data_IF_138318437157
#
_entry.id   IF_138318437157
#
_cell.length_a   1.000
_cell.length_b   1.000
_cell.length_c   1.000
_cell.angle_alpha   90.00
_cell.angle_beta   90.00
_cell.angle_gamma   90.00
#
_symmetry.space_group_name_H-M   'P 1'
#
loop_
_entity.id
_entity.type
_entity.pdbx_description
1 polymer ?
#
# COMPACT_ATOMS: atom_id res chain seq x y z
N UNK A 1 10.49 -36.08 -11.56
CA UNK A 1 11.70 -35.38 -12.48
C UNK A 1 12.41 -34.58 -11.65
N UNK A 2 14.23 -35.42 -11.48
CA UNK A 2 14.74 -34.70 -10.67
C UNK A 2 15.15 -33.69 -11.54
N UNK A 3 15.59 -32.28 -11.49
CA UNK A 3 15.96 -31.63 -12.13
C UNK A 3 17.53 -31.12 -11.42
N UNK A 4 18.70 -31.40 -12.98
CA UNK A 4 20.32 -31.53 -13.28
C UNK A 4 20.63 -30.23 -12.22
N UNK A 5 21.92 -30.66 -11.40
CA UNK A 5 22.58 -30.16 -10.86
C UNK A 5 23.31 -28.72 -11.92
N UNK A 6 23.23 -29.31 -12.72
CA UNK A 6 24.02 -27.82 -13.85
C UNK A 6 22.95 -26.83 -14.50
N UNK A 7 21.99 -27.32 -14.64
CA UNK A 7 20.72 -26.38 -14.65
C UNK A 7 20.50 -25.44 -13.31
N UNK A 8 20.42 -26.20 -12.43
CA UNK A 8 20.90 -24.81 -10.79
C UNK A 8 21.92 -24.00 -11.30
N UNK A 9 23.00 -24.41 -11.69
CA UNK A 9 24.42 -23.68 -11.83
C UNK A 9 23.94 -22.30 -12.39
N UNK A 10 23.36 -22.88 -14.35
CA UNK A 10 23.16 -21.79 -14.96
C UNK A 10 21.75 -20.78 -14.54
N UNK A 11 20.95 -21.45 -13.79
CA UNK A 11 20.29 -20.44 -13.56
C UNK A 11 20.71 -19.47 -12.29
N UNK A 12 21.80 -20.26 -11.53
CA UNK A 12 22.55 -18.87 -10.47
C UNK A 12 22.95 -18.72 -11.39
N UNK A 13 23.84 -18.62 -12.21
CA UNK A 13 24.70 -17.62 -13.08
C UNK A 13 23.95 -16.78 -13.53
N UNK A 14 22.69 -17.05 -14.39
CA UNK A 14 21.32 -16.17 -14.85
C UNK A 14 20.77 -14.70 -13.51
N UNK A 15 21.42 -15.75 -12.61
CA UNK A 15 19.83 -14.83 -11.38
C UNK A 15 21.43 -14.36 -10.76
N UNK A 16 22.66 -14.41 -10.58
CA UNK A 16 23.60 -13.36 -10.84
C UNK A 16 24.00 -12.12 -11.87
N UNK A 17 23.57 -12.83 -12.97
CA UNK A 17 24.06 -11.89 -14.02
C UNK A 17 22.79 -11.16 -14.38
N UNK A 18 21.34 -11.32 -13.26
CA UNK A 18 20.37 -10.42 -14.04
C UNK A 18 20.11 -9.45 -12.09
N UNK A 19 20.86 -9.36 -11.16
CA UNK A 19 21.41 -8.83 -10.07
C UNK A 19 23.01 -8.01 -10.43
N UNK A 20 22.85 -6.83 -11.34
CA UNK A 20 23.67 -5.86 -11.26
C UNK A 20 23.79 -5.28 -10.69
N UNK A 21 24.74 -5.19 -9.42
CA UNK A 21 24.61 -4.35 -7.75
C UNK A 21 26.40 -3.23 -8.54
N UNK A 22 26.07 -2.40 -8.97
CA UNK A 22 27.51 -1.26 -9.34
C UNK A 22 27.51 -0.70 -7.84
N UNK A 23 28.68 -0.88 -7.33
CA UNK A 23 29.65 -0.10 -6.58
C UNK A 23 31.00 0.59 -7.29
N UNK A 24 31.25 1.71 -7.68
CA UNK A 24 32.43 2.37 -7.67
C UNK A 24 33.09 2.75 -6.40
N UNK A 25 34.26 2.48 -6.28
CA UNK A 25 35.13 3.30 -5.11
C UNK A 25 35.55 2.06 -4.35
N UNK A 26 36.47 1.32 -4.76
CA UNK A 26 37.98 0.63 -4.02
C UNK A 26 38.08 0.12 -2.49
N UNK A 27 38.45 -0.82 -2.66
CA UNK A 27 39.39 -1.60 -1.85
C UNK A 27 39.07 -1.61 -0.11
N UNK A 28 38.67 -3.33 0.45
CA UNK A 28 38.87 -3.30 1.80
C UNK A 28 37.79 -4.61 2.19
N UNK A 29 38.44 -6.02 2.55
CA UNK A 29 38.15 -7.33 2.60
C UNK A 29 37.11 -7.51 3.47
N UNK A 30 36.50 -6.59 4.48
CA UNK A 30 35.07 -6.66 5.23
C UNK A 30 33.55 -6.91 4.24
N UNK A 31 33.38 -6.77 3.06
CA UNK A 31 32.01 -6.49 2.21
C UNK A 31 31.57 -8.09 1.74
N UNK A 32 32.58 -9.22 1.82
CA UNK A 32 32.20 -9.91 1.18
C UNK A 32 31.23 -11.02 1.79
N UNK A 33 30.59 -10.53 3.37
CA UNK A 33 30.11 -11.43 3.90
C UNK A 33 29.04 -11.67 3.90
N UNK A 34 28.70 -10.08 3.57
CA UNK A 34 27.17 -9.79 3.13
C UNK A 34 26.83 -10.08 2.26
N UNK A 35 27.18 -10.51 1.03
CA UNK A 35 26.42 -10.73 -0.15
C UNK A 35 26.17 -12.06 -0.01
N UNK A 36 27.08 -13.14 0.91
CA UNK A 36 27.02 -14.33 1.13
C UNK A 36 25.53 -14.51 1.35
N UNK A 37 25.18 -13.67 2.49
CA UNK A 37 24.24 -13.97 3.63
C UNK A 37 22.94 -13.59 2.60
N UNK A 38 22.89 -12.42 1.94
CA UNK A 38 21.49 -12.10 1.00
C UNK A 38 21.46 -13.12 -0.26
N UNK A 39 22.68 -13.71 -0.81
CA UNK A 39 22.16 -14.69 -1.54
C UNK A 39 21.67 -15.77 -0.93
N UNK A 40 21.71 -16.13 0.11
CA UNK A 40 21.51 -17.53 0.70
C UNK A 40 19.43 -16.95 0.94
N UNK A 41 19.38 -15.97 1.65
CA UNK A 41 17.89 -15.57 1.68
C UNK A 41 16.74 -15.36 0.24
N UNK A 42 17.81 -14.96 -1.02
CA UNK A 42 17.82 -14.94 -2.56
C UNK A 42 17.23 -16.67 -2.51
N UNK A 43 17.94 -16.85 -2.28
CA UNK A 43 17.65 -18.48 -2.73
C UNK A 43 17.04 -19.33 -2.26
N UNK A 44 15.69 -18.54 -1.30
CA UNK A 44 14.86 -19.54 -0.60
C UNK A 44 13.48 -19.49 -1.66
N UNK A 45 13.80 -18.99 -2.77
CA UNK A 45 12.31 -18.84 -3.36
C UNK A 45 12.71 -18.47 -5.20
N UNK A 46 13.30 -18.91 -5.75
CA UNK A 46 13.96 -18.88 -7.28
C UNK A 46 12.99 -18.01 -8.41
N UNK A 47 11.02 -18.15 -8.08
CA UNK A 47 10.52 -18.21 -8.86
C UNK A 47 9.62 -17.24 -9.41
N UNK A 48 10.43 -15.98 -8.56
CA UNK A 48 9.96 -14.64 -8.69
C UNK A 48 10.62 -13.45 -9.28
N UNK A 49 12.09 -13.62 -9.75
CA UNK A 49 12.79 -13.05 -10.36
C UNK A 49 12.79 -13.20 -11.76
N UNK A 50 12.14 -14.04 -12.41
CA UNK A 50 12.06 -14.28 -13.62
C UNK A 50 11.17 -12.72 -14.23
N UNK A 51 11.77 -11.72 -14.83
CA UNK A 51 11.09 -11.10 -15.51
C UNK A 51 11.25 -9.21 -15.03
N UNK A 52 12.00 -8.96 -13.91
CA UNK A 52 12.35 -7.44 -13.70
C UNK A 52 13.85 -6.97 -13.76
N UNK A 53 14.39 -6.54 -14.94
CA UNK A 53 15.40 -5.80 -14.43
C UNK A 53 15.79 -4.95 -12.86
N UNK A 54 16.08 -5.53 -12.02
CA UNK A 54 16.33 -4.68 -10.62
C UNK A 54 17.03 -3.64 -10.42
N UNK A 55 17.64 -3.03 -11.67
CA UNK A 55 19.30 -2.38 -10.98
C UNK A 55 18.88 -1.31 -9.86
N UNK A 56 19.44 -1.94 -8.96
CA UNK A 56 19.86 -1.73 -7.66
C UNK A 56 20.98 -0.64 -7.60
N UNK A 57 20.77 1.22 -7.71
CA UNK A 57 21.10 2.19 -6.90
C UNK A 57 21.54 2.58 -5.89
N UNK A 58 22.65 1.50 -4.70
CA UNK A 58 22.56 2.02 -3.54
C UNK A 58 22.80 3.19 -3.07
N UNK A 59 23.24 4.31 -4.05
CA UNK A 59 23.05 5.35 -3.39
C UNK A 59 21.89 6.79 -3.43
N UNK A 60 20.63 5.81 -4.11
CA UNK A 60 19.53 6.74 -4.57
C UNK A 60 18.40 6.35 -3.50
N UNK A 61 18.91 5.00 -3.15
CA UNK A 61 17.68 3.83 -2.64
C UNK A 61 17.47 4.72 -1.16
N UNK A 62 16.14 4.66 -0.89
CA UNK A 62 15.56 4.98 0.37
C UNK A 62 15.32 3.92 1.73
N UNK A 63 15.20 4.22 2.80
CA UNK A 63 14.57 3.35 3.71
C UNK A 63 13.95 2.61 3.35
N UNK A 64 12.52 2.79 2.89
CA UNK A 64 11.69 2.13 2.47
C UNK A 64 11.61 1.43 0.79
N UNK A 65 12.50 2.03 0.00
CA UNK A 65 12.34 0.96 -1.05
C UNK A 65 13.27 -0.19 -0.34
N UNK A 66 14.36 0.24 0.42
CA UNK A 66 15.21 -1.30 0.95
C UNK A 66 14.47 -2.12 1.90
N UNK A 67 13.55 -1.94 2.89
CA UNK A 67 13.16 -2.40 3.78
C UNK A 67 11.38 -3.05 3.18
N UNK A 68 11.43 -2.65 1.83
CA UNK A 68 10.49 -3.50 0.83
C UNK A 68 10.85 -4.64 -0.05
N UNK A 69 11.78 -4.55 -0.59
CA UNK A 69 13.20 -5.30 -1.11
C UNK A 69 13.33 -6.36 -0.28
N UNK A 70 13.88 -6.31 1.00
CA UNK A 70 14.04 -7.24 2.15
C UNK A 70 12.76 -7.78 2.53
N UNK A 71 11.69 -7.31 2.48
CA UNK A 71 10.60 -7.57 3.41
C UNK A 71 10.36 -9.46 3.45
N UNK A 72 10.79 -9.74 2.70
CA UNK A 72 10.36 -11.20 2.80
C UNK A 72 11.82 -11.82 3.61
N UNK A 73 12.70 -11.09 3.41
CA UNK A 73 13.93 -11.47 4.43
C UNK A 73 13.66 -12.09 6.46
N UNK A 74 14.02 -13.29 6.13
CA UNK A 74 13.57 -14.12 8.03
C UNK A 74 14.64 -13.27 8.58
N UNK A 75 14.45 -13.25 9.80
CA UNK A 75 14.69 -12.47 11.05
C UNK A 75 14.81 -13.16 11.89
N UNK A 76 16.11 -13.69 13.11
CA UNK A 76 15.74 -14.56 14.36
C UNK A 76 15.72 -13.00 15.42
N UNK A 77 15.91 -12.36 15.22
CA UNK A 77 16.03 -10.82 16.23
C UNK A 77 14.95 -9.88 14.83
N UNK A 78 13.82 -9.51 15.12
CA UNK A 78 13.20 -8.50 14.86
C UNK A 78 13.56 -6.75 14.42
N UNK A 79 14.55 -6.84 14.98
CA UNK A 79 15.56 -5.23 15.06
C UNK A 79 16.21 -5.64 13.73
N UNK A 80 16.61 -6.83 13.13
CA UNK A 80 17.19 -7.34 12.35
C UNK A 80 16.32 -6.79 10.49
N UNK A 81 15.46 -6.98 10.24
CA UNK A 81 14.58 -6.59 9.59
C UNK A 81 14.89 -5.21 9.28
N UNK A 82 15.47 -4.18 10.56
CA UNK A 82 15.81 -2.91 9.81
C UNK A 82 17.45 -2.70 9.47
N UNK A 83 17.65 -3.43 10.70
CA UNK A 83 19.16 -3.39 10.82
C UNK A 83 19.80 -4.34 9.45
N UNK A 84 19.59 -4.65 9.12
CA UNK A 84 20.12 -5.69 8.11
C UNK A 84 19.83 -4.77 6.25
N UNK A 85 18.98 -3.71 6.58
CA UNK A 85 18.75 -2.55 5.35
C UNK A 85 19.84 -1.56 5.74
N UNK A 86 19.87 -1.21 6.76
CA UNK A 86 21.56 -0.19 7.02
C UNK A 86 22.30 -0.14 6.60
N UNK A 87 23.26 -1.66 6.12
CA UNK A 87 24.12 -1.88 5.90
C UNK A 87 24.35 -1.33 4.29
N UNK A 88 22.99 -1.39 3.73
CA UNK A 88 23.30 -0.87 2.44
C UNK A 88 23.15 0.33 2.60
N UNK A 89 21.93 1.51 3.55
CA UNK A 89 22.39 2.73 3.15
C UNK A 89 23.51 3.15 3.40
N UNK A 90 24.34 2.52 3.77
CA UNK A 90 25.62 3.24 4.41
C UNK A 90 25.42 4.04 5.61
N UNK A 91 26.71 4.29 5.89
CA UNK A 91 26.89 4.08 7.91
C UNK A 91 26.43 5.89 8.00
N UNK A 92 26.76 6.46 7.55
CA UNK A 92 26.66 8.03 7.71
C UNK A 92 25.05 8.70 7.77
N UNK A 93 24.61 8.21 6.30
CA UNK A 93 23.04 7.94 6.19
C UNK A 93 22.39 7.29 7.09
N UNK A 94 22.68 5.85 7.49
CA UNK A 94 22.24 5.79 8.32
C UNK A 94 21.96 6.56 9.92
N UNK A 95 22.78 7.01 10.33
CA UNK A 95 23.16 7.77 11.12
C UNK A 95 22.13 9.08 11.68
N UNK A 96 22.43 9.87 10.05
CA UNK A 96 21.53 10.57 10.00
C UNK A 96 19.97 10.57 10.53
N UNK A 97 19.78 9.00 10.07
CA UNK A 97 18.14 9.01 10.38
C UNK A 97 18.35 8.42 11.90
N UNK A 98 19.17 8.18 12.75
CA UNK A 98 19.20 8.14 13.95
C UNK A 98 19.04 6.36 14.25
N UNK A 99 19.28 5.98 13.08
CA UNK A 99 19.51 4.21 13.01
C UNK A 99 20.92 3.53 12.89
N UNK A 100 21.01 3.50 14.26
CA UNK A 100 22.44 2.60 14.42
C UNK A 100 22.14 1.55 15.19
N UNK A 101 22.64 0.05 14.42
CA UNK A 101 22.63 -1.45 14.82
C UNK A 101 22.86 -0.97 16.85
N UNK A 102 21.85 -1.29 17.79
CA UNK A 102 21.69 -1.30 19.13
C UNK A 102 21.01 -2.42 19.43
N UNK A 103 21.62 -3.07 20.31
CA UNK A 103 20.93 -4.73 20.81
C UNK A 103 20.74 -4.83 22.04
N UNK A 104 21.01 -3.33 23.09
CA UNK A 104 20.71 -3.30 24.45
C UNK A 104 19.08 -3.58 24.76
N UNK A 105 18.71 -3.93 25.73
CA UNK A 105 17.42 -4.72 26.43
C UNK A 105 16.31 -3.65 26.24
N UNK A 106 16.89 -2.09 26.37
CA UNK A 106 15.81 -1.16 26.41
C UNK A 106 15.60 -0.57 24.99
N UNK A 107 16.87 -1.06 24.26
CA UNK A 107 15.79 -0.50 22.69
C UNK A 107 15.24 -1.60 21.98
N UNK A 108 14.18 -1.39 22.26
CA UNK A 108 13.09 -2.41 21.68
C UNK A 108 12.75 -2.26 20.57
N UNK A 109 12.26 -3.71 19.77
CA UNK A 109 11.77 -3.74 18.34
C UNK A 109 10.75 -2.45 17.93
N UNK A 110 9.81 -1.88 18.46
CA UNK A 110 8.96 -1.25 18.21
C UNK A 110 10.13 0.24 18.42
N UNK A 111 10.58 0.83 19.35
CA UNK A 111 11.47 2.04 19.17
C UNK A 111 12.00 1.98 17.50
N UNK A 112 12.85 0.87 17.28
CA UNK A 112 13.58 0.64 16.10
C UNK A 112 12.65 0.52 14.62
N UNK A 113 11.43 0.30 14.87
CA UNK A 113 10.29 0.03 13.68
C UNK A 113 9.99 1.76 13.64
N UNK A 114 9.33 2.11 14.69
CA UNK A 114 9.21 4.15 14.98
C UNK A 114 10.44 4.82 14.19
N UNK A 115 11.56 4.70 14.37
CA UNK A 115 12.47 5.21 14.00
C UNK A 115 12.97 4.66 12.38
N UNK A 116 12.81 3.72 11.91
CA UNK A 116 12.63 3.30 10.95
C UNK A 116 11.60 4.32 9.88
N UNK A 117 10.37 4.10 10.32
CA UNK A 117 9.12 4.87 9.68
C UNK A 117 9.30 6.42 9.79
N UNK A 118 9.77 6.96 10.86
CA UNK A 118 10.27 8.11 10.97
C UNK A 118 11.58 8.32 9.49
N UNK A 119 12.19 8.12 9.59
CA UNK A 119 13.43 7.83 8.66
C UNK A 119 12.70 7.82 7.12
N UNK A 120 11.65 6.83 6.99
CA UNK A 120 11.19 6.64 5.86
C UNK A 120 10.43 7.95 5.52
N UNK A 121 10.11 8.71 6.37
CA UNK A 121 9.09 9.87 5.91
C UNK A 121 9.91 11.22 5.46
N UNK A 122 10.88 11.23 6.60
CA UNK A 122 11.81 12.41 6.58
C UNK A 122 13.05 12.39 5.14
N UNK A 123 12.78 10.95 4.93
CA UNK A 123 14.19 10.60 3.56
C UNK A 123 13.70 10.81 2.35
N UNK A 124 12.02 10.95 2.18
CA UNK A 124 11.64 10.78 0.92
C UNK A 124 10.69 12.04 0.83
N UNK A 125 10.23 12.79 2.06
CA UNK A 125 9.29 13.99 1.90
C UNK A 125 7.73 12.91 1.65
N UNK A 126 7.51 12.01 1.86
CA UNK A 126 6.34 11.38 1.71
C UNK A 126 5.77 10.58 2.78
N UNK A 127 4.65 10.37 2.67
CA UNK A 127 3.69 9.25 3.58
C UNK A 127 3.41 7.94 3.04
N UNK A 128 4.41 7.52 2.24
CA UNK A 128 4.21 5.70 1.63
C UNK A 128 4.28 4.73 2.54
N UNK A 129 5.07 5.44 3.66
CA UNK A 129 5.05 4.42 5.09
C UNK A 129 3.50 3.80 5.52
N UNK A 130 2.27 5.08 5.33
CA UNK A 130 0.79 4.69 5.94
C UNK A 130 0.48 3.55 5.13
N UNK A 131 0.86 3.48 3.76
CA UNK A 131 0.08 2.35 3.17
C UNK A 131 0.52 1.42 3.21
N UNK A 132 1.61 1.31 4.30
CA UNK A 132 2.58 -0.56 4.82
C UNK A 132 2.38 -0.90 6.19
N UNK A 133 0.99 -0.15 6.69
CA UNK A 133 0.23 -0.63 7.74
C UNK A 133 -0.42 -1.11 7.92
N UNK A 134 -0.73 -2.36 6.98
CA UNK A 134 -1.69 -3.53 7.21
C UNK A 134 -2.15 -4.16 8.01
N UNK A 135 -3.16 -4.00 8.61
CA UNK A 135 -3.40 -5.00 9.64
C UNK A 135 -3.00 -4.70 11.06
N UNK A 136 -2.44 -3.34 11.27
CA UNK A 136 -2.19 -2.88 12.46
C UNK A 136 -2.95 -3.08 13.07
N UNK A 137 -3.61 -3.69 14.32
CA UNK A 137 -4.60 -4.03 15.10
C UNK A 137 -3.85 -2.81 16.50
N UNK A 138 -4.98 -2.58 17.18
CA UNK A 138 -4.28 -2.23 18.24
C UNK A 138 -3.91 -3.52 19.65
N UNK A 139 -3.97 -4.43 19.02
CA UNK A 139 -3.10 -5.83 19.49
C UNK A 139 -2.11 -6.21 18.37
N UNK A 140 -1.05 -4.95 17.94
CA UNK A 140 -0.19 -5.17 17.39
C UNK A 140 1.17 -5.89 18.53
N UNK A 141 1.49 -6.95 17.97
CA UNK A 141 2.73 -7.68 18.20
C UNK A 141 3.91 -6.94 19.65
N UNK A 142 3.97 -6.11 18.89
CA UNK A 142 4.91 -5.39 19.58
C UNK A 142 4.35 -3.79 20.17
N UNK A 143 3.13 -3.60 20.39
CA UNK A 143 2.43 -2.66 20.67
C UNK A 143 2.81 -1.28 19.78
N UNK A 144 3.19 -1.33 18.33
CA UNK A 144 3.38 -0.29 17.57
C UNK A 144 2.16 0.65 17.37
N UNK A 145 2.12 1.80 17.17
CA UNK A 145 1.32 2.64 16.92
C UNK A 145 0.94 2.24 15.15
N UNK A 146 -0.59 2.66 14.95
CA UNK A 146 -1.27 2.15 13.92
C UNK A 146 -0.54 3.05 12.34
N UNK A 147 0.36 4.12 12.65
CA UNK A 147 1.09 4.56 11.40
C UNK A 147 2.36 4.07 10.88
N UNK A 148 3.03 2.89 12.38
CA UNK A 148 4.41 2.57 12.05
C UNK A 148 3.94 0.65 11.26
N UNK A 149 4.44 0.29 10.47
CA UNK A 149 4.59 -0.68 9.76
C UNK A 149 4.85 -1.80 10.79
N UNK A 150 4.15 -3.07 10.60
CA UNK A 150 4.93 -4.51 11.22
C UNK A 150 6.00 -5.02 10.49
N UNK A 151 7.43 -4.83 9.46
CA UNK A 151 8.01 -5.30 9.16
C UNK A 151 7.83 -6.77 9.70
N UNK A 152 7.59 -7.55 10.62
CA UNK A 152 8.16 -8.92 10.74
C UNK A 152 7.00 -9.56 9.72
N UNK A 153 5.97 -8.91 9.74
CA UNK A 153 4.60 -9.44 8.62
C UNK A 153 5.22 -9.69 7.02
N UNK A 154 5.13 -11.02 6.24
CA UNK A 154 5.55 -11.03 5.52
C UNK A 154 4.54 -10.79 4.61
N UNK A 155 4.23 -10.73 3.26
CA UNK A 155 2.81 -10.73 2.21
C UNK A 155 2.69 -12.18 1.67
N UNK A 156 3.05 -13.10 2.80
CA UNK A 156 2.92 -14.77 2.23
C UNK A 156 1.66 -15.21 3.45
N UNK A 157 2.06 -14.50 4.79
CA UNK A 157 0.89 -14.73 5.52
C UNK A 157 -0.28 -13.41 5.74
N UNK A 158 -0.39 -12.92 4.66
CA UNK A 158 -1.41 -12.03 4.68
C UNK A 158 -1.58 -11.99 3.03
N UNK A 159 -2.94 -12.31 1.79
CA UNK A 159 -2.78 -11.95 0.85
C UNK A 159 -2.88 -10.87 0.09
N UNK A 160 -1.73 -9.80 0.16
CA UNK A 160 -2.07 -8.22 0.53
C UNK A 160 -1.32 -7.74 -0.81
N UNK A 161 -1.65 -8.12 -1.74
CA UNK A 161 -0.80 -7.92 -3.24
C UNK A 161 -2.37 -6.74 -3.67
N UNK A 162 -3.22 -6.91 -3.44
CA UNK A 162 -4.80 -5.82 -3.44
C UNK A 162 -4.53 -5.23 -2.53
N UNK A 163 -3.77 -4.72 -1.78
CA UNK A 163 -3.74 -3.59 -0.71
C UNK A 163 -3.21 -2.48 -0.94
N UNK A 164 -2.30 -2.34 -1.47
CA UNK A 164 -1.44 -1.01 -2.02
C UNK A 164 -1.64 -0.72 -3.43
N UNK A 165 -2.84 -0.24 -3.44
CA UNK A 165 -3.64 0.56 -4.60
C UNK A 165 -2.48 1.58 -5.11
N UNK A 166 -1.91 2.46 -4.29
CA UNK A 166 -0.62 3.30 -5.29
C UNK A 166 0.05 2.90 -6.01
N UNK A 167 0.42 2.09 -5.83
CA UNK A 167 1.59 1.03 -6.22
C UNK A 167 1.44 0.50 -8.12
N UNK A 168 0.21 -0.06 -7.60
CA UNK A 168 -0.49 -0.90 -8.66
C UNK A 168 -0.58 -0.07 -9.42
N UNK A 169 -1.55 1.20 -9.59
CA UNK A 169 -2.04 2.06 -10.30
C UNK A 169 -1.65 2.84 -10.80
N UNK A 170 -0.73 3.82 -9.96
CA UNK A 170 0.16 4.76 -10.27
C UNK A 170 -0.87 6.01 -9.90
N UNK A 171 -1.47 6.11 -8.49
CA UNK A 171 -2.39 6.94 -8.63
C UNK A 171 -1.49 8.36 -7.93
N UNK A 172 -1.95 9.99 -7.87
CA UNK A 172 -1.53 11.02 -7.22
C UNK A 172 -2.61 11.58 -6.84
N UNK A 173 -2.98 11.37 -5.53
CA UNK A 173 -4.23 11.83 -4.78
C UNK A 173 -3.72 13.56 -4.17
N UNK A 174 -2.21 13.94 -4.07
CA UNK A 174 -2.18 15.14 -4.22
C UNK A 174 -1.54 15.79 -5.34
N UNK A 175 -1.93 15.25 -6.56
CA UNK A 175 -1.88 15.57 -8.13
C UNK A 175 -0.01 16.56 -8.06
N UNK A 176 -0.30 16.71 -8.84
CA UNK A 176 1.62 17.35 -9.89
C UNK A 176 2.64 17.91 -8.78
N UNK A 177 3.79 17.72 -8.59
CA UNK A 177 4.64 18.29 -7.60
C UNK A 177 4.60 19.82 -7.23
N UNK A 178 4.25 20.03 -6.04
CA UNK A 178 3.87 21.56 -5.28
C UNK A 178 3.56 21.73 -4.01
N UNK A 179 2.78 22.14 -3.37
CA UNK A 179 2.75 22.61 -1.95
C UNK A 179 2.30 21.48 -0.60
N UNK A 180 1.09 20.33 -0.93
CA UNK A 180 0.88 19.63 -0.83
C UNK A 180 1.74 17.91 -1.33
N UNK A 181 2.62 18.07 -1.90
CA UNK A 181 3.67 16.82 -2.21
C UNK A 181 4.34 16.46 -1.33
N UNK A 182 4.84 17.21 -0.09
CA UNK A 182 5.70 16.98 1.11
C UNK A 182 4.41 17.08 2.14
N UNK A 183 5.15 15.86 3.05
CA UNK A 183 4.91 15.35 4.02
C UNK A 183 4.67 16.50 5.28
N UNK A 184 3.87 17.05 5.67
CA UNK A 184 3.60 17.88 6.77
C UNK A 184 3.08 16.95 8.13
N UNK A 185 4.07 16.88 9.22
CA UNK A 185 3.91 15.70 10.35
C UNK A 185 5.16 16.54 11.54
N UNK A 186 3.62 16.20 12.56
CA UNK A 186 4.92 16.45 13.69
C UNK A 186 4.71 15.12 14.96
N UNK A 187 5.52 15.12 15.76
CA UNK A 187 5.55 13.97 16.46
C UNK A 187 5.09 13.95 17.69
N UNK A 188 4.75 13.29 18.93
CA UNK A 188 4.83 13.29 19.97
C UNK A 188 6.43 12.71 20.51
N UNK A 189 6.36 13.26 21.87
CA UNK A 189 8.05 13.48 22.68
C UNK A 189 8.26 11.91 22.47
N UNK A 190 7.49 10.82 22.56
CA UNK A 190 7.58 9.38 22.96
C UNK A 190 7.52 8.85 21.40
N UNK A 191 7.18 9.47 20.39
CA UNK A 191 7.19 9.11 19.00
C UNK A 191 6.22 7.67 18.56
N UNK A 192 5.47 7.63 19.48
CA UNK A 192 4.18 6.96 19.54
C UNK A 192 2.84 7.63 18.98
N UNK A 193 2.81 8.93 18.71
CA UNK A 193 1.43 9.69 18.14
C UNK A 193 2.01 10.64 17.06
N UNK A 194 1.87 10.70 15.62
CA UNK A 194 1.90 11.55 14.79
C UNK A 194 0.76 12.34 14.43
N UNK A 195 1.00 13.69 13.92
CA UNK A 195 -0.12 14.75 13.64
C UNK A 195 0.03 15.04 12.41
N UNK A 196 -0.37 14.65 10.87
CA UNK A 196 -0.38 14.25 9.87
C UNK A 196 -1.35 15.86 9.50
N UNK A 197 -0.87 16.74 8.55
CA UNK A 197 -1.62 17.45 8.07
C UNK A 197 -2.21 16.81 6.65
N UNK A 198 -3.39 16.81 6.57
CA UNK A 198 -4.39 16.39 5.75
C UNK A 198 -5.51 16.87 5.12
N UNK A 199 -6.46 16.95 4.03
CA UNK A 199 -7.66 17.12 3.29
C UNK A 199 -9.06 16.24 3.86
N UNK A 200 -9.75 16.42 4.61
CA UNK A 200 -11.10 15.80 4.80
C UNK A 200 -11.51 15.55 3.50
N UNK A 201 -12.18 14.53 2.86
CA UNK A 201 -13.15 13.98 1.91
C UNK A 201 -14.43 13.54 2.55
N UNK A 202 -14.61 13.63 3.58
CA UNK A 202 -15.48 13.08 4.24
C UNK A 202 -15.88 11.57 4.99
N UNK A 203 -16.86 11.68 5.33
CA UNK A 203 -17.23 10.68 7.07
C UNK A 203 -18.15 9.11 5.77
N UNK A 204 -17.52 7.88 6.34
CA UNK A 204 -18.44 7.08 5.54
C UNK A 204 -19.81 6.77 5.91
N UNK A 205 -21.13 7.12 5.14
CA UNK A 205 -22.13 7.63 5.19
C UNK A 205 -22.99 5.59 4.93
N UNK A 206 -22.62 4.92 4.42
CA UNK A 206 -22.73 3.46 4.14
C UNK A 206 -22.11 2.85 3.26
N UNK A 207 -21.85 1.47 3.72
CA UNK A 207 -20.98 0.24 3.85
C UNK A 207 -21.38 -0.95 2.66
N UNK A 208 -20.96 -1.13 1.75
CA UNK A 208 -21.52 -2.35 1.04
C UNK A 208 -20.63 -3.64 1.69
N UNK A 209 -20.99 -4.70 0.77
CA UNK A 209 -20.45 -6.17 1.06
C UNK A 209 -18.92 -6.75 1.19
N UNK A 210 -18.05 -7.16 1.33
CA UNK A 210 -16.62 -7.50 1.26
C UNK A 210 -16.95 -8.66 0.43
N UNK A 211 -15.72 -8.72 -0.63
CA UNK A 211 -15.36 -9.69 -1.05
C UNK A 211 -13.94 -10.29 -0.75
N UNK A 212 -14.31 -11.30 0.03
CA UNK A 212 -13.60 -11.80 0.90
C UNK A 212 -12.59 -13.33 0.01
N UNK A 213 -14.14 -14.10 -0.78
CA UNK A 213 -13.32 -15.00 -1.46
C UNK A 213 -11.93 -14.96 -2.14
N UNK A 214 -10.62 -15.71 -2.15
CA UNK A 214 -9.59 -15.82 -3.23
C UNK A 214 -9.93 -15.98 -4.60
N UNK A 215 -9.50 -15.37 -5.76
CA UNK A 215 -9.67 -16.22 -6.87
C UNK A 215 -9.23 -17.42 -6.97
N UNK A 216 -9.80 -17.92 -6.62
CA UNK A 216 -10.28 -20.06 -6.79
C UNK A 216 -10.86 -19.67 -8.28
N UNK A 217 -10.26 -21.04 -8.86
CA UNK A 217 -11.08 -21.11 -10.45
C UNK A 217 -12.33 -21.99 -10.15
N UNK A 218 -13.68 -21.76 -9.46
CA UNK A 218 -14.51 -22.25 -9.66
C UNK A 218 -16.02 -21.47 -10.04
N UNK A 219 -17.11 -22.12 -10.70
CA UNK A 219 -18.44 -21.52 -10.97
C UNK A 219 -18.85 -20.49 -9.53
N UNK A 220 -19.16 -21.06 -8.70
CA UNK A 220 -19.41 -20.69 -7.21
C UNK A 220 -18.81 -19.19 -6.87
N UNK A 221 -17.38 -18.73 -7.31
CA UNK A 221 -16.56 -17.54 -7.19
C UNK A 221 -17.23 -16.86 -7.99
N UNK A 222 -17.64 -16.51 -9.36
CA UNK A 222 -18.41 -15.77 -9.98
C UNK A 222 -19.87 -15.35 -9.54
N UNK A 223 -20.58 -16.51 -8.81
CA UNK A 223 -22.03 -16.12 -8.12
C UNK A 223 -21.76 -14.78 -7.14
N UNK A 224 -21.05 -15.36 -5.80
CA UNK A 224 -20.19 -14.76 -5.44
C UNK A 224 -19.76 -13.26 -5.42
N UNK A 225 -19.13 -12.77 -6.55
CA UNK A 225 -18.77 -11.69 -7.28
C UNK A 225 -19.59 -11.01 -7.66
N UNK A 226 -20.78 -11.98 -8.41
CA UNK A 226 -22.17 -11.09 -8.92
C UNK A 226 -22.89 -10.52 -7.77
N UNK A 227 -22.89 -11.44 -6.90
CA UNK A 227 -23.55 -11.50 -5.45
C UNK A 227 -23.09 -9.67 -4.63
N UNK A 228 -21.96 -9.77 -4.54
CA UNK A 228 -21.26 -8.46 -4.44
C UNK A 228 -21.48 -7.18 -5.25
N UNK A 229 -21.22 -7.56 -5.94
CA UNK A 229 -21.54 -6.02 -7.23
C UNK A 229 -22.44 -5.88 -7.29
N UNK A 230 -23.65 -6.63 -7.71
CA UNK A 230 -24.79 -6.37 -7.66
C UNK A 230 -25.17 -5.84 -6.13
N UNK A 231 -25.01 -5.78 -4.98
CA UNK A 231 -24.92 -5.36 -3.87
C UNK A 231 -24.71 -3.84 -3.99
N UNK A 232 -23.58 -3.80 -4.10
CA UNK A 232 -22.64 -1.75 -4.14
C UNK A 232 -23.39 -1.35 -5.33
N UNK A 233 -23.87 -1.88 -6.67
CA UNK A 233 -24.58 -1.33 -7.87
C UNK A 233 -25.55 -0.93 -6.80
N UNK A 234 -26.87 -1.82 -6.31
CA UNK A 234 -28.02 -1.29 -5.20
C UNK A 234 -27.81 -0.36 -3.95
N UNK A 235 -26.76 0.04 -3.78
CA UNK A 235 -25.72 0.86 -2.92
C UNK A 235 -25.81 2.11 -3.39
N UNK A 236 -25.12 2.34 -4.75
CA UNK A 236 -24.98 3.54 -5.57
C UNK A 236 -26.10 4.26 -6.47
N UNK A 237 -27.28 3.11 -6.11
CA UNK A 237 -28.37 3.49 -7.26
C UNK A 237 -27.89 4.55 -8.53
N UNK A 238 -27.36 4.04 -9.38
CA UNK A 238 -26.83 5.38 -10.26
C UNK A 238 -28.55 4.94 -11.01
N UNK A 239 -28.33 6.60 -11.40
CA UNK A 239 -29.75 7.09 -12.15
C UNK A 239 -29.43 7.59 -13.65
N UNK A 240 -28.30 7.36 -14.11
CA UNK A 240 -27.53 7.77 -15.65
C UNK A 240 -26.67 6.90 -15.83
N UNK A 241 -26.07 6.85 -17.22
CA UNK A 241 -25.10 6.23 -17.82
C UNK A 241 -23.91 6.62 -17.37
N UNK A 242 -24.16 7.90 -16.81
CA UNK A 242 -23.01 8.72 -16.45
C UNK A 242 -22.50 7.88 -14.98
N UNK A 243 -23.67 8.58 -14.31
CA UNK A 243 -23.60 7.55 -12.65
C UNK A 243 -22.99 5.86 -12.40
N UNK A 244 -23.25 5.32 -13.91
CA UNK A 244 -23.07 3.74 -14.08
C UNK A 244 -21.63 4.14 -14.51
N UNK A 245 -20.97 4.82 -15.75
CA UNK A 245 -19.82 4.72 -15.14
C UNK A 245 -18.72 5.30 -14.26
N UNK A 246 -19.50 6.47 -13.69
CA UNK A 246 -18.22 6.51 -12.20
C UNK A 246 -18.48 5.12 -11.22
N UNK A 247 -20.09 4.34 -11.24
CA UNK A 247 -19.76 3.41 -10.49
C UNK A 247 -18.80 2.53 -11.10
N UNK A 248 -18.91 2.21 -12.27
CA UNK A 248 -17.87 1.12 -12.89
C UNK A 248 -16.04 1.59 -12.60
N UNK A 249 -15.65 2.84 -13.06
CA UNK A 249 -14.69 3.42 -12.75
C UNK A 249 -14.38 3.44 -11.28
N UNK A 250 -15.62 3.50 -10.16
CA UNK A 250 -15.02 3.40 -8.48
C UNK A 250 -14.74 1.45 -8.46
N UNK A 251 -15.40 0.66 -8.64
CA UNK A 251 -15.48 -0.75 -8.16
C UNK A 251 -14.02 -1.03 -8.77
N UNK A 252 -13.59 -0.49 -10.67
CA UNK A 252 -12.39 -1.02 -11.23
C UNK A 252 -11.21 -0.73 -10.61
N UNK A 253 -11.55 0.70 -9.80
CA UNK A 253 -10.39 1.23 -9.35
C UNK A 253 -9.73 2.18 -10.93
N UNK A 254 -10.38 2.29 -11.47
CA UNK A 254 -10.44 3.26 -12.98
C UNK A 254 -9.43 1.72 -14.40
N UNK A 255 -9.27 0.63 -13.35
CA UNK A 255 -8.05 -0.33 -14.20
C UNK A 255 -8.90 -1.45 -15.63
N UNK A 256 -10.19 -0.81 -15.50
CA UNK A 256 -11.27 -1.95 -16.43
C UNK A 256 -12.31 -0.99 -17.49
N UNK A 257 -12.54 -0.75 -18.32
CA UNK A 257 -13.24 0.22 -19.13
C UNK A 257 -14.70 -0.18 -18.63
N UNK A 258 -15.39 0.77 -18.42
CA UNK A 258 -16.94 0.77 -17.59
C UNK A 258 -18.14 0.44 -18.93
N UNK A 259 -19.27 0.09 -18.38
CA UNK A 259 -20.06 -0.05 -19.14
C UNK A 259 -20.48 0.50 -19.64
N UNK A 260 -20.80 0.16 -21.05
CA UNK A 260 -21.12 1.26 -22.41
C UNK A 260 -22.96 1.92 -21.80
N UNK A 261 -22.97 3.18 -22.11
CA UNK A 261 -23.95 4.37 -21.74
C UNK A 261 -25.86 3.44 -22.03
N UNK A 262 -25.54 2.41 -23.44
CA UNK A 262 -26.91 1.89 -24.40
C UNK A 262 -27.00 0.87 -22.94
N UNK A 263 -26.45 0.35 -22.02
CA UNK A 263 -26.77 -1.27 -22.01
C UNK A 263 -26.67 -1.41 -20.15
N UNK A 264 -26.63 -0.20 -19.69
CA UNK A 264 -26.39 0.23 -18.30
C UNK A 264 -27.60 -0.57 -17.72
N UNK A 265 -28.68 -0.41 -17.89
CA UNK A 265 -30.07 -0.98 -17.07
C UNK A 265 -30.13 -2.69 -17.61
N UNK A 266 -29.61 -2.84 -18.19
CA UNK A 266 -29.55 -4.44 -18.59
C UNK A 266 -29.23 -5.17 -17.64
N UNK A 267 -29.46 -6.03 -16.56
CA UNK A 267 -29.13 -6.82 -15.98
C UNK A 267 -27.96 -7.92 -16.52
N UNK A 268 -28.21 -8.57 -18.28
CA UNK A 268 -27.28 -9.62 -18.80
C UNK A 268 -26.35 -8.64 -18.97
N UNK A 269 -26.09 -7.12 -19.55
CA UNK A 269 -25.00 -6.80 -20.20
C UNK A 269 -24.11 -7.04 -18.77
N UNK A 270 -25.00 -6.24 -17.62
CA UNK A 270 -24.05 -6.12 -16.42
C UNK A 270 -23.22 -7.46 -15.95
N UNK A 271 -23.77 -8.61 -16.04
CA UNK A 271 -23.26 -10.23 -15.55
C UNK A 271 -21.99 -10.33 -16.70
N UNK A 272 -22.06 -9.61 -18.15
CA UNK A 272 -21.22 -9.66 -19.10
C UNK A 272 -19.69 -9.26 -18.70
N UNK A 273 -19.75 -7.67 -18.36
CA UNK A 273 -19.40 -6.90 -18.15
C UNK A 273 -18.43 -7.63 -16.50
N UNK A 274 -19.36 -8.01 -15.81
CA UNK A 274 -18.56 -8.50 -14.43
C UNK A 274 -17.75 -9.93 -14.97
N UNK A 275 -18.18 -10.66 -15.93
CA UNK A 275 -17.31 -11.52 -16.36
C UNK A 275 -16.04 -11.37 -17.14
N UNK A 276 -16.15 -9.89 -17.96
CA UNK A 276 -15.08 -9.74 -18.75
C UNK A 276 -14.31 -9.07 -17.31
N UNK A 277 -14.24 -8.49 -16.17
CA UNK A 277 -13.43 -7.94 -15.23
C UNK A 277 -12.45 -9.35 -14.48
N UNK A 278 -13.42 -10.50 -14.23
CA UNK A 278 -12.93 -11.52 -13.77
C UNK A 278 -11.51 -12.27 -15.01
N UNK A 279 -12.12 -12.18 -15.47
CA UNK A 279 -11.27 -12.30 -17.54
C UNK A 279 -10.11 -11.69 -17.22
N UNK A 280 -10.48 -10.29 -17.31
CA UNK A 280 -8.99 -9.30 -17.11
C UNK A 280 -8.28 -9.36 -16.17
N UNK A 281 -8.46 -9.63 -14.83
CA UNK A 281 -7.99 -9.84 -13.56
C UNK A 281 -6.72 -11.33 -13.70
N UNK A 282 -7.64 -12.28 -14.18
CA UNK A 282 -7.07 -13.79 -14.55
C UNK A 282 -6.04 -13.57 -15.73
N UNK A 283 -5.87 -12.94 -16.68
CA UNK A 283 -4.75 -11.93 -17.71
C UNK A 283 -3.92 -11.67 -17.42
N UNK A 284 -4.05 -10.69 -16.70
CA UNK A 284 -2.96 -9.58 -16.12
C UNK A 284 -2.26 -10.05 -14.89
N UNK A 285 -2.90 -10.90 -14.10
CA UNK A 285 -1.95 -11.70 -12.94
C UNK A 285 -2.54 -10.18 -11.85
N UNK A 286 -3.02 -9.56 -12.00
CA UNK A 286 -3.62 -8.42 -10.85
C UNK A 286 -4.64 -8.56 -10.12
N UNK A 287 -5.07 -9.99 -9.88
CA UNK A 287 -6.71 -10.09 -9.95
C UNK A 287 -7.96 -9.10 -9.91
N UNK A 288 -8.46 -9.25 -8.80
CA UNK A 288 -9.67 -7.96 -8.62
C UNK A 288 -9.33 -7.10 -7.51
N UNK A 289 -9.15 -6.01 -8.25
CA UNK A 289 -8.71 -4.43 -7.45
C UNK A 289 -9.66 -4.27 -6.27
N UNK A 290 -10.90 -5.43 -6.30
CA UNK A 290 -11.72 -4.87 -4.86
C UNK A 290 -12.01 -5.77 -3.83
N UNK A 291 -10.97 -7.07 -4.49
CA UNK A 291 -10.66 -8.33 -3.49
C UNK A 291 -10.33 -7.14 -1.70
N UNK A 292 -11.24 -8.40 -0.72
CA UNK A 292 -11.13 -7.90 0.59
C UNK A 292 -11.20 -6.02 0.96
N UNK A 293 -11.98 -5.68 -0.41
CA UNK A 293 -12.23 -3.90 -0.40
C UNK A 293 -13.82 -3.92 0.33
N UNK A 294 -14.58 -2.98 0.73
CA UNK A 294 -15.89 -2.85 0.52
C UNK A 294 -16.42 -1.43 0.07
N UNK A 295 -17.42 -1.36 -1.08
CA UNK A 295 -17.80 -0.40 -1.82
C UNK A 295 -18.93 0.72 -0.89
N UNK A 296 -18.01 2.00 -0.80
CA UNK A 296 -18.63 3.18 0.35
C UNK A 296 -19.31 3.96 -0.68
N UNK A 297 -20.76 4.83 0.30
CA UNK A 297 -20.68 6.30 0.47
C UNK A 297 -20.06 7.05 1.00
N UNK A 298 -19.28 8.22 0.49
CA UNK A 298 -18.43 9.05 1.58
C UNK A 298 -19.86 10.14 1.55
N UNK A 299 -19.81 11.09 2.82
CA UNK A 299 -20.68 11.99 2.44
C UNK A 299 -19.65 13.21 3.02
N UNK A 300 -19.59 14.65 2.85
CA UNK A 300 -19.40 15.85 3.14
C UNK A 300 -19.86 16.75 3.02
N UNK A 301 -20.55 17.37 3.78
CA UNK A 301 -21.62 18.63 3.85
C UNK A 301 -22.97 18.04 2.90
N UNK A 302 -23.08 18.62 1.33
CA UNK A 302 -24.08 18.79 0.67
C UNK A 302 -23.56 17.55 -0.42
N UNK A 303 -22.49 16.84 -0.20
CA UNK A 303 -22.00 16.44 -1.53
C UNK A 303 -21.51 14.85 -1.14
N UNK A 304 -21.92 13.57 -1.62
CA UNK A 304 -21.62 12.74 -1.68
C UNK A 304 -20.72 11.97 -2.98
N UNK A 305 -19.66 11.26 -2.31
CA UNK A 305 -18.44 10.47 -3.24
C UNK A 305 -18.80 8.91 -2.88
N UNK A 306 -18.32 8.24 -4.29
CA UNK A 306 -18.63 6.72 -4.17
C UNK A 306 -16.81 6.20 -3.96
N UNK A 307 -16.65 5.50 -2.89
CA UNK A 307 -15.13 5.04 -2.36
C UNK A 307 -14.71 3.34 -2.46
N UNK A 308 -13.91 2.81 -2.82
CA UNK A 308 -13.73 1.86 -2.30
C UNK A 308 -12.70 1.67 -1.10
N UNK A 309 -13.19 0.81 -0.02
CA UNK A 309 -12.23 0.84 1.36
C UNK A 309 -11.25 -0.28 1.54
N UNK A 310 -10.62 -0.34 2.99
CA UNK A 310 -10.21 -1.69 3.63
C UNK A 310 -11.57 -2.45 3.79
N UNK A 311 -11.82 -3.70 3.82
CA UNK A 311 -12.72 -4.46 4.18
C UNK A 311 -13.02 -4.23 6.00
N UNK A 312 -12.08 -3.68 6.69
CA UNK A 312 -12.09 -2.97 7.93
C UNK A 312 -13.28 -1.60 8.12
N UNK A 313 -13.48 -0.76 7.25
CA UNK A 313 -14.12 0.09 7.21
C UNK A 313 -15.32 0.01 7.58
N UNK A 314 -16.25 1.03 8.43
CA UNK A 314 -17.60 1.17 9.16
C UNK A 314 -18.23 2.68 8.95
N UNK A 315 -19.37 2.31 8.90
CA UNK A 315 -20.26 3.70 8.63
C UNK A 315 -19.52 4.56 9.99
N UNK A 316 -19.48 5.85 9.78
CA UNK A 316 -18.58 7.38 10.67
C UNK A 316 -17.31 7.25 10.81
N UNK A 317 -16.25 6.13 9.88
CA UNK A 317 -14.98 5.97 9.64
C UNK A 317 -14.96 7.76 8.39
N UNK A 318 -13.54 8.37 9.29
CA UNK A 318 -13.30 9.65 8.14
C UNK A 318 -12.08 8.98 7.00
N UNK A 319 -12.69 9.42 6.08
CA UNK A 319 -11.69 9.61 4.83
C UNK A 319 -10.93 10.16 4.78
N UNK A 320 -9.50 10.94 4.20
CA UNK A 320 -8.43 11.90 3.95
C UNK A 320 -7.34 11.56 3.31
N UNK A 321 -7.06 12.97 2.76
CA UNK A 321 -6.06 12.62 1.64
C UNK A 321 -4.56 13.69 2.46
N UNK A 322 -3.21 12.70 3.03
CA UNK A 322 -2.30 13.67 3.84
C UNK A 322 -1.56 14.05 2.75
N UNK A 323 -1.28 15.17 2.90
CA UNK A 323 -0.17 15.48 2.44
C UNK A 323 1.24 14.82 1.98
N UNK A 324 1.48 14.74 0.85
CA UNK A 324 3.11 13.96 0.58
C UNK A 324 1.91 12.56 0.53
N UNK A 325 1.33 12.18 0.25
CA UNK A 325 0.53 10.91 -0.07
C UNK A 325 0.15 10.78 -1.38
N UNK A 326 -0.02 9.90 -2.13
CA UNK A 326 -0.09 9.27 -3.70
C UNK A 326 -2.11 8.97 -3.31
N UNK A 327 -2.13 8.68 -1.97
CA UNK A 327 -3.85 7.56 -1.73
C UNK A 327 -4.37 8.51 -1.20
N UNK A 328 -6.09 8.37 -0.77
CA UNK A 328 -6.52 8.42 0.65
C UNK A 328 -6.48 7.13 1.67
N UNK A 329 -6.86 7.93 2.84
CA UNK A 329 -6.67 6.90 3.86
C UNK A 329 -7.91 6.63 4.42
N UNK A 330 -8.28 5.76 5.59
CA UNK A 330 -9.32 5.67 6.51
C UNK A 330 -8.77 5.65 7.49
N UNK A 331 -9.70 6.82 8.36
CA UNK A 331 -8.91 6.89 9.84
C UNK A 331 -10.21 6.38 10.87
N UNK A 332 -9.84 5.90 11.62
CA UNK A 332 -11.33 5.55 12.18
C UNK A 332 -10.87 6.73 13.90
N UNK A 333 -11.53 6.54 14.48
CA UNK A 333 -12.03 7.95 15.52
C UNK A 333 -11.54 7.31 16.47
N UNK A 334 -11.04 6.93 17.85
CA UNK A 334 -10.76 6.71 19.34
C UNK A 334 -10.37 8.04 19.71
N UNK A 335 -11.69 8.73 20.88
CA UNK A 335 -11.44 9.36 21.64
C UNK A 335 -10.81 11.07 20.61
N UNK A 336 -9.52 11.35 21.26
CA UNK A 336 -8.57 12.41 20.65
C UNK A 336 -7.67 12.20 19.57
N UNK A 337 -7.53 10.75 19.46
CA UNK A 337 -6.78 10.27 18.15
C UNK A 337 -7.50 9.27 17.28
N UNK A 338 -7.03 9.06 16.09
CA UNK A 338 -7.14 8.32 14.91
C UNK A 338 -6.31 7.02 15.39
N UNK A 339 -6.73 5.97 14.28
CA UNK A 339 -6.62 4.70 14.19
C UNK A 339 -6.07 4.81 12.61
N UNK A 340 -5.38 4.16 12.01
CA UNK A 340 -4.90 4.42 10.38
C UNK A 340 -5.18 2.95 9.99
N UNK A 341 -6.92 2.95 9.16
CA UNK A 341 -6.96 1.57 8.74
C UNK A 341 -6.37 0.92 7.65
N UNK A 342 -6.39 1.78 6.86
CA UNK A 342 -5.43 1.79 5.56
C UNK A 342 -5.79 2.38 4.36
N UNK A 343 -5.38 2.10 2.98
CA UNK A 343 -5.78 2.84 1.54
C UNK A 343 -6.88 3.00 1.25
N UNK A 344 -7.10 4.12 0.79
CA UNK A 344 -8.69 4.16 0.39
C UNK A 344 -8.81 5.12 -1.61
N UNK A 345 -9.49 4.32 -2.26
CA UNK A 345 -9.25 4.95 -3.54
C UNK A 345 -10.94 5.45 -3.55
N UNK A 346 -10.41 6.93 -3.66
CA UNK A 346 -12.13 7.85 -3.63
C UNK A 346 -12.36 8.15 -5.19
N UNK A 347 -13.55 8.16 -6.07
CA UNK A 347 -13.70 8.40 -7.41
C UNK A 347 -13.77 9.93 -7.58
N UNK A 348 -12.99 10.39 -8.32
CA UNK A 348 -12.53 12.04 -8.94
C UNK A 348 -11.92 12.71 -7.38
N UNK A 349 -10.27 12.18 -7.19
CA UNK A 349 -10.08 12.30 -5.84
C UNK A 349 -8.48 11.37 -6.64
N UNK A 350 -8.26 10.75 -6.95
CA UNK A 350 -7.04 9.93 -7.10
C UNK A 350 -5.88 10.78 -7.80
N UNK A 351 -6.55 11.63 -8.72
CA UNK A 351 -5.53 12.08 -9.86
C UNK A 351 -5.28 13.74 -9.36
N UNK A 352 -5.70 14.35 -8.19
CA UNK A 352 -4.99 15.35 -7.98
C UNK A 352 -6.33 16.43 -7.80
N UNK A 353 -7.53 16.19 -8.39
CA UNK A 353 -8.67 17.09 -8.90
C UNK A 353 -8.76 17.66 -7.24
N UNK A 354 -8.65 17.62 -6.09
CA UNK A 354 -8.97 18.14 -4.91
C UNK A 354 -8.32 19.64 -4.46
N UNK A 355 -6.75 19.67 -5.33
CA UNK A 355 -5.56 20.84 -5.42
C UNK A 355 -5.79 21.40 -6.44
N UNK A 356 -6.08 20.76 -7.99
CA UNK A 356 -6.51 21.30 -8.92
C UNK A 356 -7.39 22.67 -8.68
N UNK A 357 -8.74 22.22 -7.66
CA UNK A 357 -9.82 23.36 -7.48
C UNK A 357 -9.11 24.53 -6.74
N UNK A 358 -8.59 25.43 -7.30
CA UNK A 358 -7.40 26.63 -7.13
C UNK A 358 -7.62 27.05 -5.64
N UNK A 359 -9.15 27.28 -4.75
CA UNK A 359 -9.47 27.60 -4.00
C UNK A 359 -10.22 27.17 -2.85
N UNK A 360 -10.17 26.06 -2.36
CA UNK A 360 -10.82 25.53 -1.33
C UNK A 360 -9.71 24.00 -0.49
N UNK A 361 -9.27 23.46 -0.70
CA UNK A 361 -8.71 22.62 -0.36
C UNK A 361 -7.19 22.47 0.82
N UNK A 362 -6.86 23.97 0.48
CA UNK A 362 -5.75 24.73 2.04
C UNK A 362 -6.88 25.44 2.72
N UNK A 363 -7.91 25.23 2.94
CA UNK A 363 -8.77 26.02 3.75
C UNK A 363 -9.64 25.02 4.61
N UNK A 364 -9.82 23.81 3.81
CA UNK A 364 -10.15 22.28 4.46
C UNK A 364 -9.01 21.68 4.80
N UNK A 365 -7.99 21.98 5.11
CA UNK A 365 -7.02 21.51 5.81
C UNK A 365 -6.90 21.17 7.51
N UNK A 366 -6.95 19.75 7.80
CA UNK A 366 -7.12 19.62 9.34
C UNK A 366 -5.43 19.25 9.60
N UNK A 367 -5.07 19.03 10.52
CA UNK A 367 -4.24 18.11 11.47
C UNK A 367 -4.84 17.21 11.74
N UNK A 368 -4.59 15.91 11.56
CA UNK A 368 -5.35 14.39 12.09
C UNK A 368 -4.27 13.97 12.80
N UNK A 369 -4.47 13.64 14.57
CA UNK A 369 -3.91 13.02 15.09
C UNK A 369 -3.77 11.66 14.95
N UNK A 370 -2.59 10.56 14.85
CA UNK A 370 -2.97 9.13 14.66
C UNK A 370 -2.05 8.77 15.83
N UNK A 371 -2.36 7.50 16.27
CA UNK A 371 -1.41 6.80 17.35
C UNK A 371 -1.43 5.55 17.42
#
# INVERSE_FOLDING_TARGET
MAVDFDDFVLFLVMALWSLRIRIPGEESNERTVTLSRMLFTCMQQPYRIAGARVEFDVQTATPMSLLRTFAYAKASDSRDKVYSTLSLLGRERAQGFGLTPTYAPSNTTAAVFIQAAKACITSSEELEVFSETYGASPDSHFGLPSWVPDWTRTEENTNTKCNLIHKIYGFSATGRPGMASSADVTYSYDGLKVLARGILIGKVSSIGAVDEEPDLHTTDNLNNILFTLRSWKQLSKPKSGTEMRQFCQTVTLEQHPPLDALGWDNPNTFEEWVRSLVQTGRRTGLGRPWYRRRFCQLSHGSTSKMAVLPASAEAGDIVCVFWGANVAFVLKERGKWCYLAGEAYVHGVMHGELIEEEDRAWRESAYFGIA
#
